data_IF_804465278301
#
_entry.id   IF_804465278301
#
_cell.length_a   1.000
_cell.length_b   1.000
_cell.length_c   1.000
_cell.angle_alpha   90.00
_cell.angle_beta   90.00
_cell.angle_gamma   90.00
#
_symmetry.space_group_name_H-M   'P 1'
#
loop_
_entity.id
_entity.type
_entity.pdbx_description
1 polymer ?
#
# COMPACT_ATOMS: atom_id res chain seq x y z
N UNK A 1 19.03 -0.27 -27.11
CA UNK A 1 19.53 0.70 -26.22
C UNK A 1 18.01 1.02 -25.32
N UNK A 2 18.70 1.87 -24.27
CA UNK A 2 17.73 2.37 -22.79
C UNK A 2 16.62 3.36 -23.98
N UNK A 3 17.02 4.16 -25.18
CA UNK A 3 16.06 5.10 -25.58
C UNK A 3 15.68 4.22 -26.60
N UNK A 4 15.65 3.39 -27.10
CA UNK A 4 14.80 2.16 -28.08
C UNK A 4 13.57 1.81 -26.99
N UNK A 5 13.83 1.58 -25.75
CA UNK A 5 13.09 1.15 -25.11
C UNK A 5 12.12 2.04 -25.02
N UNK A 6 12.69 3.06 -24.35
CA UNK A 6 11.16 3.93 -23.80
C UNK A 6 10.67 4.74 -25.60
N UNK A 7 11.36 4.45 -26.31
CA UNK A 7 10.36 4.80 -27.69
C UNK A 7 9.77 3.87 -28.03
N UNK A 8 9.85 2.30 -28.03
CA UNK A 8 9.01 1.18 -28.31
C UNK A 8 7.31 1.60 -27.52
N UNK A 9 7.59 1.95 -25.98
CA UNK A 9 7.01 1.99 -24.72
C UNK A 9 6.10 3.21 -24.70
N UNK A 10 6.45 4.14 -25.86
CA UNK A 10 5.77 5.61 -25.84
C UNK A 10 6.09 6.81 -24.88
N UNK A 11 7.11 6.65 -23.76
CA UNK A 11 7.39 7.20 -22.97
C UNK A 11 8.68 8.04 -23.45
N UNK A 12 8.74 8.54 -24.97
CA UNK A 12 9.56 9.50 -25.51
C UNK A 12 9.40 9.19 -27.16
N UNK A 13 9.23 10.21 -27.77
CA UNK A 13 9.09 10.09 -29.82
C UNK A 13 10.81 10.71 -29.58
N UNK A 14 11.29 9.80 -30.71
CA UNK A 14 12.54 10.11 -31.37
C UNK A 14 12.49 10.66 -32.98
N UNK A 15 12.92 11.95 -33.11
CA UNK A 15 13.27 12.39 -33.66
C UNK A 15 14.20 12.90 -35.01
N UNK A 16 15.09 12.18 -35.65
CA UNK A 16 16.59 12.35 -35.99
C UNK A 16 17.42 12.16 -34.17
N UNK A 17 18.12 13.61 -33.99
CA UNK A 17 19.25 13.54 -32.87
C UNK A 17 17.94 14.17 -31.66
N UNK A 18 16.72 14.88 -31.60
CA UNK A 18 15.72 15.14 -30.98
C UNK A 18 15.28 14.16 -30.18
N UNK A 19 14.81 14.31 -28.62
CA UNK A 19 14.39 13.07 -28.18
C UNK A 19 12.73 14.48 -27.47
N UNK A 20 11.84 13.49 -27.41
CA UNK A 20 10.59 14.20 -27.03
C UNK A 20 9.86 13.36 -25.85
N UNK A 21 9.97 14.04 -24.45
CA UNK A 21 9.15 13.33 -23.63
C UNK A 21 7.94 13.47 -24.20
N UNK A 22 6.54 12.05 -24.17
CA UNK A 22 5.56 11.78 -24.04
C UNK A 22 5.10 12.30 -22.65
N UNK A 23 3.51 12.28 -22.80
CA UNK A 23 2.48 12.78 -21.39
C UNK A 23 3.14 11.43 -20.64
N UNK A 24 3.11 10.29 -21.22
CA UNK A 24 3.21 8.76 -20.13
C UNK A 24 4.84 9.18 -19.57
N UNK A 25 5.64 9.02 -20.53
CA UNK A 25 7.30 9.15 -20.09
C UNK A 25 7.53 10.22 -19.04
N UNK A 26 6.68 11.73 -18.87
CA UNK A 26 6.62 12.46 -18.12
C UNK A 26 5.82 12.09 -17.03
N UNK A 27 4.62 11.55 -17.30
CA UNK A 27 4.11 10.84 -15.86
C UNK A 27 4.98 9.89 -14.74
N UNK A 28 5.35 8.85 -15.89
CA UNK A 28 6.69 8.61 -14.81
C UNK A 28 7.54 8.92 -14.35
N UNK A 29 7.68 10.05 -14.91
CA UNK A 29 9.13 10.86 -14.24
C UNK A 29 8.46 11.32 -12.98
N UNK A 30 7.35 12.11 -13.11
CA UNK A 30 6.93 12.83 -11.79
C UNK A 30 6.65 11.66 -10.76
N UNK A 31 6.23 10.42 -10.72
CA UNK A 31 5.80 9.47 -9.98
C UNK A 31 7.44 8.81 -9.32
N UNK A 32 8.35 9.16 -10.13
CA UNK A 32 9.52 8.36 -9.47
C UNK A 32 9.84 7.22 -9.68
N UNK A 33 9.05 6.26 -10.97
CA UNK A 33 8.83 4.89 -10.63
C UNK A 33 10.09 4.46 -12.01
N UNK A 34 10.52 3.33 -11.71
CA UNK A 34 11.44 2.61 -13.12
C UNK A 34 10.50 2.54 -14.43
N UNK A 35 10.74 2.78 -15.64
CA UNK A 35 10.30 3.11 -16.93
C UNK A 35 9.71 1.47 -16.69
N UNK A 36 10.37 0.33 -16.24
CA UNK A 36 9.66 -0.97 -16.46
C UNK A 36 8.93 -1.59 -15.74
N UNK A 37 8.58 -0.63 -14.43
CA UNK A 37 7.69 -0.54 -13.58
C UNK A 37 6.14 -0.12 -13.61
N UNK A 38 6.36 0.92 -14.76
CA UNK A 38 5.66 1.67 -15.27
C UNK A 38 5.05 0.89 -16.59
N UNK A 39 5.80 -0.09 -17.22
CA UNK A 39 5.50 -0.95 -18.54
C UNK A 39 4.58 -1.96 -17.83
N UNK A 40 5.09 -2.99 -16.56
CA UNK A 40 4.49 -3.41 -16.25
C UNK A 40 2.95 -3.18 -15.49
N UNK A 41 2.79 -1.82 -14.84
CA UNK A 41 1.60 -1.52 -14.12
C UNK A 41 0.89 -1.39 -15.30
N UNK A 42 0.87 -0.63 -16.32
CA UNK A 42 0.41 -0.28 -17.78
C UNK A 42 -0.57 -1.66 -17.90
N UNK A 43 0.41 -3.05 -18.56
CA UNK A 43 -0.20 -3.84 -19.11
C UNK A 43 -0.81 -4.69 -17.95
N UNK A 44 -0.40 -4.26 -16.67
CA UNK A 44 -1.58 -5.16 -16.15
C UNK A 44 -2.96 -4.38 -15.91
N UNK A 45 -2.67 -3.08 -15.99
CA UNK A 45 -4.27 -2.36 -16.11
C UNK A 45 -5.13 -2.84 -16.69
N UNK A 46 -4.69 -2.77 -18.03
CA UNK A 46 -5.11 -3.10 -19.23
C UNK A 46 -5.65 -4.37 -19.23
N UNK A 47 -5.49 -5.53 -18.72
CA UNK A 47 -6.15 -6.46 -18.37
C UNK A 47 -6.87 -6.84 -17.15
N UNK A 48 -7.14 -5.94 -16.89
CA UNK A 48 -8.09 -5.81 -15.36
C UNK A 48 -9.55 -6.07 -16.05
N UNK A 49 -10.04 -6.47 -15.02
CA UNK A 49 -12.04 -6.75 -15.60
C UNK A 49 -12.31 -6.63 -14.46
N UNK A 50 -13.56 -7.13 -14.54
CA UNK A 50 -15.03 -7.51 -13.40
C UNK A 50 -14.84 -8.66 -12.53
N UNK A 51 -13.84 -9.95 -12.86
CA UNK A 51 -13.12 -10.88 -12.09
C UNK A 51 -12.02 -10.58 -11.34
N UNK A 52 -11.10 -9.64 -11.63
CA UNK A 52 -9.65 -9.12 -11.37
C UNK A 52 -10.28 -8.97 -9.65
N UNK A 53 -9.21 -9.97 -8.65
CA UNK A 53 -9.20 -10.00 -7.42
C UNK A 53 -8.32 -8.69 -6.75
N UNK A 54 -8.17 -8.71 -5.81
CA UNK A 54 -7.47 -7.71 -4.57
C UNK A 54 -5.60 -8.63 -4.85
N UNK A 55 -5.91 -9.77 -5.06
CA UNK A 55 -4.42 -10.57 -4.89
C UNK A 55 -3.97 -10.30 -6.25
N UNK A 56 -4.66 -10.58 -7.13
CA UNK A 56 -3.90 -10.48 -8.90
C UNK A 56 -3.59 -8.75 -8.83
N UNK A 57 -3.91 -7.95 -8.00
CA UNK A 57 -3.75 -6.59 -8.02
C UNK A 57 -2.30 -6.58 -7.43
N UNK A 58 -2.20 -6.99 -6.06
CA UNK A 58 -1.01 -7.11 -5.51
C UNK A 58 -0.11 -7.65 -5.60
N UNK A 59 -0.12 -8.93 -6.58
CA UNK A 59 1.28 -9.50 -7.27
C UNK A 59 1.32 -8.82 -8.54
N UNK A 60 0.62 -7.73 -9.54
CA UNK A 60 1.16 -7.16 -10.26
C UNK A 60 1.72 -6.35 -10.08
N UNK A 61 1.62 -5.30 -8.25
CA UNK A 61 1.80 -4.74 -8.11
C UNK A 61 3.53 -5.11 -7.69
N UNK A 62 3.55 -6.12 -7.10
CA UNK A 62 4.62 -6.70 -6.38
C UNK A 62 5.55 -6.84 -7.31
N UNK A 63 5.61 -7.26 -8.20
CA UNK A 63 6.41 -7.87 -9.65
C UNK A 63 7.09 -6.53 -10.51
N UNK A 64 6.90 -5.44 -9.84
CA UNK A 64 7.52 -4.40 -10.20
C UNK A 64 8.84 -4.56 -9.44
N UNK A 65 9.88 -4.01 -10.57
CA UNK A 65 11.21 -3.66 -10.21
C UNK A 65 11.20 -2.71 -8.86
N UNK A 66 10.60 -1.59 -8.54
CA UNK A 66 10.70 -1.23 -8.11
C UNK A 66 10.15 -1.43 -6.31
N UNK A 67 9.20 -2.59 -6.24
CA UNK A 67 8.96 -3.60 -5.06
C UNK A 67 10.28 -4.24 -4.67
N UNK A 68 10.82 -4.09 -3.69
CA UNK A 68 11.84 -5.15 -2.76
C UNK A 68 10.79 -6.37 -2.52
N UNK A 69 11.47 -7.44 -3.27
CA UNK A 69 10.49 -8.60 -2.78
C UNK A 69 11.01 -9.12 -1.17
N UNK A 70 10.36 -10.14 -1.10
CA UNK A 70 10.46 -10.84 0.02
C UNK A 70 10.78 -12.08 0.08
N UNK A 71 12.00 -13.36 0.34
CA UNK A 71 12.31 -13.98 0.10
C UNK A 71 11.54 -15.64 0.59
N UNK A 72 11.41 -16.03 -0.02
CA UNK A 72 10.41 -17.31 0.44
C UNK A 72 11.11 -18.43 1.50
N UNK A 73 10.63 -18.60 2.24
CA UNK A 73 10.82 -19.50 3.36
C UNK A 73 10.17 -20.76 3.58
N UNK A 74 10.75 -22.00 4.66
CA UNK A 74 9.95 -22.96 4.55
C UNK A 74 8.58 -22.82 6.04
N UNK A 75 8.64 -21.52 6.45
CA UNK A 75 7.43 -21.32 6.87
C UNK A 75 6.25 -20.77 6.31
N UNK A 76 6.21 -20.74 5.22
CA UNK A 76 5.51 -20.06 4.64
C UNK A 76 5.35 -20.85 3.16
N UNK A 77 5.73 -21.53 2.88
CA UNK A 77 5.63 -22.36 1.46
C UNK A 77 4.63 -23.00 1.32
N UNK A 78 3.87 -23.92 2.20
CA UNK A 78 2.58 -23.95 2.03
C UNK A 78 1.83 -23.24 1.36
N UNK A 79 1.98 -21.96 2.36
CA UNK A 79 0.69 -20.98 1.79
C UNK A 79 1.25 -19.96 0.39
N UNK A 80 2.80 -20.13 -0.01
CA UNK A 80 2.79 -19.64 -1.14
C UNK A 80 2.96 -20.81 -2.16
N UNK A 81 2.67 -21.84 -2.18
CA UNK A 81 1.96 -22.77 -2.83
C UNK A 81 0.68 -22.93 -3.49
N UNK A 82 -0.03 -22.77 -2.32
CA UNK A 82 -1.45 -22.56 -2.29
C UNK A 82 -1.94 -21.21 -3.15
N UNK A 83 -1.18 -19.73 -2.85
CA UNK A 83 -1.11 -19.19 -3.55
C UNK A 83 -1.06 -19.08 -5.33
N UNK A 84 0.04 -19.58 -5.88
CA UNK A 84 0.67 -20.48 -6.94
C UNK A 84 -0.50 -20.86 -7.68
N UNK A 85 -0.92 -21.92 -6.83
CA UNK A 85 -1.85 -23.10 -7.24
C UNK A 85 -3.32 -22.60 -7.92
N UNK A 86 -3.50 -21.21 -7.41
CA UNK A 86 -4.88 -20.76 -7.72
C UNK A 86 -4.67 -19.29 -8.54
N UNK A 87 -3.35 -18.49 -8.57
CA UNK A 87 -3.44 -17.11 -9.26
C UNK A 87 -2.08 -17.46 -10.49
N UNK A 88 -1.60 -18.56 -10.44
CA UNK A 88 -0.15 -18.75 -11.68
C UNK A 88 -0.85 -18.23 -13.12
N UNK A 89 -1.93 -18.83 -13.52
CA UNK A 89 -2.46 -18.88 -14.41
C UNK A 89 -3.52 -17.49 -14.74
N UNK A 90 -3.54 -16.93 -13.65
CA UNK A 90 -4.35 -15.86 -13.47
C UNK A 90 -4.06 -14.75 -13.52
N UNK A 91 -2.28 -14.59 -13.64
CA UNK A 91 -1.57 -13.66 -13.60
C UNK A 91 -2.10 -11.99 -14.53
N UNK A 92 -1.93 -11.32 -14.08
CA UNK A 92 -2.14 -9.64 -15.00
C UNK A 92 -0.70 -9.32 -15.65
N UNK A 93 0.15 -9.74 -14.90
CA UNK A 93 2.07 -9.83 -16.06
C UNK A 93 2.28 -11.17 -15.12
N UNK A 94 2.83 -11.39 -16.88
CA UNK A 94 3.50 -13.12 -16.72
C UNK A 94 5.15 -12.60 -16.74
N UNK A 95 5.68 -13.10 -15.68
CA UNK A 95 6.92 -12.63 -15.21
C UNK A 95 7.95 -13.71 -15.69
N UNK A 96 7.33 -15.02 -16.74
CA UNK A 96 8.47 -15.92 -17.33
C UNK A 96 8.77 -15.07 -18.65
N UNK A 97 8.01 -14.28 -19.45
CA UNK A 97 8.68 -13.97 -20.45
C UNK A 97 9.52 -13.21 -20.41
N UNK A 98 9.74 -12.25 -19.14
CA UNK A 98 10.71 -11.41 -19.27
C UNK A 98 12.11 -11.75 -18.41
N UNK A 99 12.27 -13.06 -17.36
CA UNK A 99 12.93 -12.58 -16.46
C UNK A 99 13.68 -14.29 -16.63
N UNK A 100 14.49 -14.63 -16.27
CA UNK A 100 15.42 -16.00 -16.65
C UNK A 100 14.86 -16.84 -15.55
N UNK A 101 14.67 -15.75 -13.92
CA UNK A 101 14.22 -16.75 -12.78
C UNK A 101 12.78 -16.22 -12.43
N UNK A 102 11.76 -16.19 -13.22
CA UNK A 102 10.56 -15.89 -13.36
C UNK A 102 9.88 -16.39 -12.00
N UNK A 103 10.20 -18.00 -11.58
CA UNK A 103 9.35 -18.07 -10.73
C UNK A 103 10.00 -18.07 -9.46
N UNK A 104 11.12 -17.69 -9.04
CA UNK A 104 11.50 -17.10 -7.68
C UNK A 104 10.97 -15.75 -7.65
N UNK A 105 11.09 -14.81 -8.81
CA UNK A 105 10.45 -13.47 -9.01
C UNK A 105 8.82 -13.61 -8.24
N UNK A 106 8.25 -14.38 -9.30
CA UNK A 106 6.68 -14.49 -8.16
C UNK A 106 6.65 -15.14 -7.36
N UNK A 107 7.00 -16.09 -7.15
CA UNK A 107 7.04 -16.39 -5.29
C UNK A 107 7.43 -15.54 -4.34
N UNK A 108 8.41 -14.27 -4.50
CA UNK A 108 9.00 -13.49 -3.71
C UNK A 108 7.62 -12.47 -4.05
N UNK A 109 7.50 -11.83 -4.96
CA UNK A 109 6.29 -11.25 -5.42
C UNK A 109 4.60 -11.72 -4.50
N UNK A 110 4.33 -12.82 -4.70
CA UNK A 110 3.60 -13.78 -3.67
C UNK A 110 3.71 -13.31 -2.49
N UNK A 111 4.49 -13.35 -2.03
CA UNK A 111 4.95 -13.69 -0.57
C UNK A 111 5.05 -11.86 -0.12
N UNK A 112 5.45 -11.08 -1.03
CA UNK A 112 4.62 -9.78 -0.95
C UNK A 112 3.24 -9.39 -0.65
N UNK A 113 2.71 -10.17 -1.34
CA UNK A 113 1.29 -9.63 -1.73
C UNK A 113 0.36 -10.37 -0.86
N UNK A 114 1.01 -11.41 -0.30
CA UNK A 114 0.40 -11.96 1.27
C UNK A 114 0.42 -11.86 2.45
N UNK A 115 2.06 -11.32 2.70
CA UNK A 115 1.98 -10.21 4.11
C UNK A 115 1.41 -8.59 3.89
N UNK A 116 0.67 -8.62 2.49
CA UNK A 116 0.28 -6.86 2.41
C UNK A 116 -1.66 -7.23 2.55
N UNK A 117 -1.87 -8.60 2.20
CA UNK A 117 -3.14 -8.63 2.18
C UNK A 117 -3.47 -9.22 4.27
N UNK A 118 -2.41 -9.52 4.82
CA UNK A 118 -2.80 -9.98 6.09
C UNK A 118 -2.16 -8.58 7.01
N UNK A 119 -1.89 -7.29 6.46
CA UNK A 119 -1.39 -6.25 6.77
C UNK A 119 -3.10 -5.26 6.39
N UNK A 120 -3.71 -5.69 5.37
CA UNK A 120 -5.12 -4.94 5.22
C UNK A 120 -5.91 -5.80 6.00
N UNK A 121 -5.84 -6.80 6.29
CA UNK A 121 -6.96 -7.77 6.47
C UNK A 121 -6.78 -7.51 8.51
N UNK A 122 -6.00 -6.71 9.13
CA UNK A 122 -5.87 -6.39 10.39
C UNK A 122 -5.13 -7.51 11.32
N UNK A 123 -4.58 -8.09 10.65
CA UNK A 123 -3.50 -9.29 11.13
C UNK A 123 -2.90 -8.46 12.26
N UNK A 124 -2.69 -8.92 13.69
CA UNK A 124 -1.33 -8.39 14.55
C UNK A 124 0.17 -8.13 13.77
N UNK A 125 0.90 -6.92 14.16
CA UNK A 125 2.42 -7.42 13.21
C UNK A 125 3.35 -8.96 13.80
N UNK A 126 3.10 -8.73 14.92
CA UNK A 126 3.81 -10.29 15.34
C UNK A 126 3.32 -11.45 15.23
N UNK A 127 1.99 -11.48 14.68
CA UNK A 127 1.62 -12.54 13.89
C UNK A 127 1.94 -13.22 12.36
N UNK A 128 2.20 -11.96 12.00
CA UNK A 128 2.63 -11.65 10.76
C UNK A 128 3.91 -11.91 10.43
N UNK A 129 4.80 -11.95 11.16
CA UNK A 129 6.13 -11.75 11.58
C UNK A 129 6.53 -12.76 11.74
N UNK A 130 5.75 -13.93 12.58
CA UNK A 130 5.99 -15.38 13.21
C UNK A 130 5.38 -15.97 11.90
N UNK A 131 4.43 -15.99 10.98
CA UNK A 131 4.10 -16.62 9.83
C UNK A 131 4.99 -16.48 8.50
N UNK A 132 5.64 -15.21 8.61
CA UNK A 132 6.55 -15.23 7.51
C UNK A 132 7.85 -15.35 7.66
N UNK A 133 8.03 -15.45 8.65
CA UNK A 133 9.74 -15.42 9.41
C UNK A 133 10.47 -14.10 9.08
N UNK A 134 9.64 -13.28 9.08
CA UNK A 134 10.00 -11.55 8.93
C UNK A 134 9.96 -10.34 9.64
N UNK A 135 10.91 -9.33 9.79
CA UNK A 135 11.02 -8.53 10.58
C UNK A 135 9.76 -7.72 10.74
N UNK A 136 9.71 -7.00 11.83
CA UNK A 136 8.78 -5.41 11.71
C UNK A 136 9.09 -4.30 10.60
N UNK A 137 10.28 -4.23 10.67
CA UNK A 137 11.18 -3.35 9.26
C UNK A 137 10.90 -3.93 8.20
N UNK A 138 10.93 -5.21 7.71
CA UNK A 138 10.41 -5.89 6.57
C UNK A 138 8.85 -5.44 5.96
N UNK A 139 7.78 -5.54 6.88
CA UNK A 139 6.19 -5.26 6.80
C UNK A 139 6.70 -3.82 6.49
N UNK A 140 6.86 -2.66 7.41
CA UNK A 140 7.03 -1.59 7.11
C UNK A 140 7.65 -0.86 5.68
N UNK A 141 8.74 -1.28 5.55
CA UNK A 141 9.01 -1.02 4.37
C UNK A 141 8.36 -1.54 3.14
N UNK A 142 7.96 -2.85 3.09
CA UNK A 142 7.02 -3.40 1.81
C UNK A 142 5.72 -2.88 2.03
N UNK A 143 5.00 -2.41 2.77
CA UNK A 143 3.98 -1.49 2.72
C UNK A 143 4.59 -0.18 2.33
N UNK A 144 4.92 0.70 2.98
CA UNK A 144 5.43 1.82 2.18
C UNK A 144 5.31 1.58 0.67
N UNK A 145 6.42 0.54 0.24
CA UNK A 145 6.31 0.56 -1.35
C UNK A 145 5.42 0.22 -2.23
N UNK A 146 4.99 -0.73 -1.36
CA UNK A 146 3.26 -1.39 -1.98
C UNK A 146 2.83 -0.08 -1.85
N UNK A 147 2.39 0.74 -0.96
CA UNK A 147 1.40 1.88 -1.31
C UNK A 147 1.86 2.95 -2.06
N UNK A 148 3.08 3.18 -2.25
CA UNK A 148 3.88 4.34 -3.84
C UNK A 148 3.25 3.45 -4.78
N UNK A 149 3.75 2.47 -5.00
CA UNK A 149 3.47 1.42 -6.53
C UNK A 149 1.94 1.26 -6.76
N UNK A 150 1.14 1.25 -5.79
CA UNK A 150 -0.37 1.21 -6.07
C UNK A 150 -0.64 2.69 -6.74
N UNK A 151 -0.02 3.71 -5.79
CA UNK A 151 -0.37 5.06 -6.13
C UNK A 151 -0.09 4.98 -7.86
N UNK A 152 1.21 4.92 -8.08
CA UNK A 152 1.45 5.05 -9.62
C UNK A 152 0.49 3.94 -10.28
N UNK A 153 0.13 3.07 -9.98
CA UNK A 153 -1.24 2.31 -10.85
C UNK A 153 -2.20 3.11 -10.64
N UNK A 154 -2.78 3.46 -10.06
CA UNK A 154 -3.78 4.17 -9.94
C UNK A 154 -3.81 5.78 -10.52
N UNK A 155 -2.60 6.09 -11.02
CA UNK A 155 -2.07 7.39 -12.15
C UNK A 155 -2.09 6.56 -13.37
N UNK A 156 -1.44 5.55 -13.80
CA UNK A 156 -1.36 4.74 -14.86
C UNK A 156 -3.11 4.14 -15.37
N UNK A 157 -3.09 4.01 -14.47
CA UNK A 157 -5.23 3.16 -14.76
C UNK A 157 -5.87 4.45 -14.71
N UNK A 158 -5.96 5.49 -14.52
CA UNK A 158 -6.23 7.19 -15.27
C UNK A 158 -6.18 7.04 -16.52
N UNK A 159 -4.97 6.80 -17.06
CA UNK A 159 -4.41 7.17 -18.22
C UNK A 159 -5.15 5.91 -19.17
N UNK A 160 -4.92 4.74 -19.12
CA UNK A 160 -4.91 3.65 -19.95
C UNK A 160 -6.33 2.80 -19.52
N UNK A 161 -6.89 2.63 -18.19
CA UNK A 161 -8.22 1.68 -17.62
C UNK A 161 -8.87 2.61 -16.70
N UNK A 162 -9.21 3.25 -17.08
CA UNK A 162 -10.18 4.49 -15.85
C UNK A 162 -10.88 3.57 -15.02
N UNK A 163 -11.68 2.47 -15.94
CA UNK A 163 -12.78 1.73 -14.84
C UNK A 163 -11.99 0.78 -13.93
N UNK A 164 -10.49 0.56 -13.97
CA UNK A 164 -9.64 -0.32 -13.16
C UNK A 164 -9.62 0.69 -11.80
N UNK A 165 -10.05 1.82 -12.18
CA UNK A 165 -9.79 2.65 -10.66
C UNK A 165 -10.93 2.40 -9.67
N UNK A 166 -11.67 1.99 -10.14
CA UNK A 166 -13.11 1.41 -8.96
C UNK A 166 -12.29 -0.02 -7.89
N UNK A 167 -11.35 -0.36 -8.32
CA UNK A 167 -10.85 -1.50 -7.57
C UNK A 167 -9.41 -1.09 -6.86
N UNK A 168 -8.50 -0.36 -7.73
CA UNK A 168 -7.10 0.07 -7.45
C UNK A 168 -7.52 1.18 -5.86
N UNK A 169 -8.04 1.97 -5.74
CA UNK A 169 -8.11 3.29 -5.14
C UNK A 169 -8.93 2.79 -3.66
N UNK A 170 -9.98 1.84 -3.74
CA UNK A 170 -10.23 1.19 -2.34
C UNK A 170 -9.08 0.55 -1.99
N UNK A 171 -8.83 -0.56 -2.52
CA UNK A 171 -7.21 -1.24 -1.97
C UNK A 171 -6.29 -0.26 -1.52
N UNK A 172 -5.85 0.89 -2.04
CA UNK A 172 -4.28 1.84 -2.38
C UNK A 172 -4.80 2.53 -0.83
N UNK A 173 -6.02 3.02 -0.46
CA UNK A 173 -6.59 3.06 1.08
C UNK A 173 -6.24 2.30 1.79
N UNK A 174 -6.53 1.14 1.85
CA UNK A 174 -6.84 0.26 2.59
C UNK A 174 -5.07 -0.37 3.06
N UNK A 175 -4.21 0.23 2.05
CA UNK A 175 -2.66 -0.12 2.19
C UNK A 175 -2.50 0.53 3.02
N UNK A 176 -2.16 1.93 2.85
CA UNK A 176 -1.71 3.12 3.48
C UNK A 176 -1.99 2.95 5.03
N UNK A 177 -3.29 2.45 5.03
CA UNK A 177 -3.85 2.41 6.61
C UNK A 177 -3.95 1.22 7.11
N UNK A 178 -3.24 -0.15 6.47
CA UNK A 178 -3.60 -0.95 7.10
C UNK A 178 -5.30 -1.52 7.57
N UNK A 179 -6.31 -1.58 6.92
CA UNK A 179 -7.39 -1.78 7.47
C UNK A 179 -7.92 -2.63 6.87
N UNK A 180 -9.37 -3.39 7.05
CA UNK A 180 -10.39 -3.69 6.29
C UNK A 180 -11.30 -2.52 5.61
N UNK A 181 -11.84 -2.93 4.91
CA UNK A 181 -13.00 -2.03 3.75
C UNK A 181 -13.57 -1.38 4.25
N UNK A 182 -14.50 -2.05 5.43
CA UNK A 182 -15.55 -1.62 6.75
C UNK A 182 -14.95 -0.60 7.04
N UNK A 183 -13.70 0.14 6.81
CA UNK A 183 -12.95 0.97 8.02
C UNK A 183 -12.91 2.18 6.82
N UNK A 184 -12.83 2.29 5.90
CA UNK A 184 -12.28 3.12 4.73
C UNK A 184 -13.32 4.39 4.89
N UNK A 185 -14.52 4.63 4.98
CA UNK A 185 -14.93 5.52 5.43
C UNK A 185 -14.59 6.30 6.57
N UNK A 186 -14.51 5.76 7.62
CA UNK A 186 -13.69 6.19 8.72
C UNK A 186 -12.41 6.71 8.53
N UNK A 187 -11.67 6.22 8.52
CA UNK A 187 -9.86 6.80 8.12
C UNK A 187 -10.18 7.82 6.81
N UNK A 188 -11.42 8.35 6.37
CA UNK A 188 -11.24 9.71 5.43
C UNK A 188 -11.38 10.81 6.83
N UNK A 189 -11.59 10.76 8.09
CA UNK A 189 -10.93 11.84 9.32
C UNK A 189 -9.96 12.09 9.20
N UNK A 190 -9.80 13.54 8.92
CA UNK A 190 -8.04 13.57 10.03
C UNK A 190 -7.72 13.45 11.44
N UNK A 191 -6.87 12.70 11.65
CA UNK A 191 -6.43 12.46 12.86
C UNK A 191 -7.36 11.06 13.33
N UNK A 192 -7.82 10.28 12.23
CA UNK A 192 -8.21 8.93 12.14
C UNK A 192 -7.55 7.81 11.35
N UNK A 193 -6.50 7.10 12.07
CA UNK A 193 -6.16 5.83 11.44
C UNK A 193 -6.51 4.50 12.06
N UNK A 194 -5.83 3.19 11.68
CA UNK A 194 -6.41 2.02 12.01
C UNK A 194 -7.05 2.09 13.75
N UNK A 195 -6.36 2.09 14.54
CA UNK A 195 -6.64 1.72 15.97
C UNK A 195 -8.17 2.82 16.27
N UNK A 196 -7.94 3.76 15.89
CA UNK A 196 -9.30 5.10 16.20
C UNK A 196 -10.27 4.70 15.28
N UNK A 197 -10.37 4.23 13.86
CA UNK A 197 -11.29 3.40 12.99
C UNK A 197 -11.27 2.65 13.71
N UNK A 198 -10.99 1.58 13.37
CA UNK A 198 -11.83 0.08 14.76
C UNK A 198 -12.15 0.57 15.91
N UNK A 199 -11.58 1.58 17.15
CA UNK A 199 -12.62 1.73 18.26
C UNK A 199 -13.89 2.91 17.69
N UNK A 200 -14.03 3.59 16.43
CA UNK A 200 -15.21 3.69 16.22
C UNK A 200 -16.29 2.90 15.56
N UNK A 201 -15.80 2.37 14.98
CA UNK A 201 -16.64 1.23 14.01
C UNK A 201 -17.02 0.20 15.23
N UNK A 202 -16.57 -0.45 15.99
CA UNK A 202 -16.76 -1.17 16.82
C UNK A 202 -17.68 -0.30 18.32
N UNK A 203 -17.29 1.12 18.69
CA UNK A 203 -18.49 1.46 19.10
C UNK A 203 -20.27 1.87 18.12
N UNK A 204 -20.15 1.40 17.31
CA UNK A 204 -21.30 1.46 16.09
C UNK A 204 -21.63 2.32 15.07
N UNK A 205 -20.12 3.33 15.16
CA UNK A 205 -19.89 4.17 14.20
C UNK A 205 -19.63 3.71 12.80
N UNK A 206 -20.15 3.12 12.22
CA UNK A 206 -19.10 2.59 10.79
C UNK A 206 -19.42 3.74 9.47
N UNK A 207 -20.14 4.73 9.52
CA UNK A 207 -19.58 5.82 8.42
C UNK A 207 -19.60 6.88 8.91
N UNK A 208 -19.51 7.94 7.99
CA UNK A 208 -19.01 9.56 8.54
C UNK A 208 -20.57 9.86 8.71
N UNK A 209 -21.69 9.50 8.21
CA UNK A 209 -22.77 10.23 8.67
C UNK A 209 -23.26 9.48 10.46
N UNK A 210 -22.55 8.25 10.94
CA UNK A 210 -23.30 8.06 12.24
C UNK A 210 -22.10 8.92 12.83
N UNK A 211 -21.21 9.29 12.43
CA UNK A 211 -20.39 10.20 13.08
C UNK A 211 -20.38 11.81 13.31
N UNK A 212 -21.27 11.90 12.07
CA UNK A 212 -21.81 13.29 12.16
C UNK A 212 -23.10 13.34 13.41
N UNK A 213 -23.67 12.38 13.12
CA UNK A 213 -25.15 11.85 13.97
C UNK A 213 -25.05 11.97 15.86
N UNK A 214 -23.47 11.60 15.87
CA UNK A 214 -23.24 11.51 17.24
C UNK A 214 -23.03 13.16 17.96
N UNK A 215 -23.51 13.03 19.26
CA UNK A 215 -22.88 14.10 20.06
C UNK A 215 -21.39 14.31 20.59
N UNK A 216 -20.50 15.67 20.33
CA UNK A 216 -19.17 15.43 20.46
C UNK A 216 -18.95 14.73 22.06
N UNK A 217 -19.64 14.64 23.05
CA UNK A 217 -19.48 14.39 24.50
C UNK A 217 -19.09 12.44 24.09
N UNK A 218 -20.28 12.09 23.42
CA UNK A 218 -20.23 10.71 23.06
C UNK A 218 -18.72 10.26 22.69
N UNK A 219 -18.83 11.17 21.28
CA UNK A 219 -16.84 10.26 20.85
C UNK A 219 -15.91 10.78 21.92
N UNK A 220 -16.22 12.01 22.57
CA UNK A 220 -14.86 11.82 23.68
C UNK A 220 -14.50 10.89 24.90
N UNK A 221 -16.03 10.07 24.86
CA UNK A 221 -16.17 9.18 25.81
C UNK A 221 -15.31 7.69 25.38
N UNK A 222 -14.96 8.00 24.28
CA UNK A 222 -14.38 6.61 23.88
C UNK A 222 -13.00 6.84 23.64
N UNK A 223 -12.55 5.47 24.19
CA UNK A 223 -10.81 5.25 24.12
C UNK A 223 -9.99 5.67 23.01
N UNK A 224 -8.88 6.72 23.53
CA UNK A 224 -8.03 7.11 22.11
C UNK A 224 -8.80 8.24 21.21
N UNK A 225 -10.28 8.56 21.51
CA UNK A 225 -10.33 9.52 20.66
C UNK A 225 -10.57 11.02 22.05
N UNK A 226 -10.97 11.48 23.34
CA UNK A 226 -10.59 12.09 23.81
C UNK A 226 -11.35 13.88 23.05
N UNK A 227 -11.75 14.78 24.04
CA UNK A 227 -12.15 16.14 23.74
C UNK A 227 -11.71 16.80 22.70
N UNK A 228 -10.16 16.58 22.22
CA UNK A 228 -9.73 17.53 20.97
C UNK A 228 -9.58 16.98 20.04
N UNK A 229 -9.82 15.58 19.26
CA UNK A 229 -10.49 14.85 18.04
C UNK A 229 -11.74 14.50 18.22
N UNK A 230 -12.67 14.28 19.59
CA UNK A 230 -13.81 14.57 19.34
C UNK A 230 -14.21 15.72 18.45
N UNK A 231 -14.20 16.73 18.84
CA UNK A 231 -14.36 18.08 18.33
C UNK A 231 -13.42 18.53 17.33
N UNK A 232 -12.66 18.11 16.29
CA UNK A 232 -11.91 17.90 15.22
C UNK A 232 -12.56 16.91 14.33
N UNK A 233 -13.30 15.82 14.86
CA UNK A 233 -14.75 15.11 13.97
C UNK A 233 -15.67 16.10 13.68
N UNK A 234 -16.11 16.59 14.95
CA UNK A 234 -17.49 17.27 14.31
C UNK A 234 -17.20 18.82 13.87
N UNK A 235 -16.05 19.40 13.56
CA UNK A 235 -15.58 20.15 12.89
C UNK A 235 -15.96 20.16 11.34
N UNK A 236 -15.00 18.59 10.77
CA UNK A 236 -14.89 18.11 10.24
C UNK A 236 -16.26 17.17 9.09
N UNK A 237 -17.48 17.01 10.39
CA UNK A 237 -18.60 16.85 9.48
C UNK A 237 -19.69 18.43 9.46
N UNK A 238 -18.83 19.24 9.60
CA UNK A 238 -20.00 20.81 10.01
C UNK A 238 -19.74 21.37 8.20
N UNK A 239 -19.04 20.85 7.77
CA UNK A 239 -18.62 21.69 6.68
C UNK A 239 -19.16 20.55 5.09
N UNK A 240 -19.72 21.17 4.39
CA UNK A 240 -19.74 20.87 2.90
C UNK A 240 -18.28 20.93 2.53
N UNK A 241 -17.71 20.62 2.93
CA UNK A 241 -16.00 20.54 1.82
C UNK A 241 -15.73 19.17 1.37
N UNK A 242 -16.24 18.91 0.30
CA UNK A 242 -15.34 17.86 -0.57
C UNK A 242 -14.48 17.97 -0.27
N UNK A 243 -13.31 17.33 0.70
CA UNK A 243 -12.14 17.16 1.01
C UNK A 243 -11.69 15.95 0.05
N UNK A 244 -11.30 16.62 -1.30
CA UNK A 244 -10.00 15.44 -2.19
C UNK A 244 -8.92 15.48 -1.13
N UNK A 245 -8.39 14.12 -1.01
CA UNK A 245 -7.06 14.46 -0.71
C UNK A 245 -6.11 14.62 -0.76
N UNK A 246 -5.65 15.73 -0.10
CA UNK A 246 -4.43 16.66 -0.93
C UNK A 246 -2.98 15.39 -1.02
N UNK A 247 -2.69 15.82 -2.02
CA UNK A 247 -1.49 15.40 -2.95
C UNK A 247 -0.17 15.12 -1.71
N UNK A 248 -0.12 15.93 -0.66
CA UNK A 248 0.66 15.67 0.37
C UNK A 248 0.12 14.43 2.20
N UNK A 249 -0.76 14.14 1.87
CA UNK A 249 -1.31 13.24 2.53
C UNK A 249 -1.09 12.08 3.18
N UNK A 250 0.57 11.91 2.40
CA UNK A 250 0.70 10.48 2.54
C UNK A 250 2.14 10.51 3.74
N UNK A 251 2.34 11.56 4.04
CA UNK A 251 2.88 11.81 5.76
C UNK A 251 2.47 11.31 6.86
N UNK A 252 2.91 10.79 7.24
CA UNK A 252 2.75 10.03 8.85
C UNK A 252 1.90 11.37 9.69
N UNK A 253 1.01 10.73 10.34
CA UNK A 253 0.28 11.99 11.81
C UNK A 253 1.66 12.47 12.62
N UNK A 254 0.66 13.43 13.27
CA UNK A 254 1.84 13.42 14.23
C UNK A 254 2.12 12.55 15.77
N UNK A 255 0.74 12.00 15.54
CA UNK A 255 0.67 10.48 16.67
C UNK A 255 1.42 9.26 16.41
N UNK A 256 1.22 9.12 14.76
CA UNK A 256 2.43 8.18 14.16
C UNK A 256 3.59 8.37 14.14
N UNK A 257 4.33 9.74 14.08
CA UNK A 257 5.28 10.10 14.42
C UNK A 257 6.14 9.83 15.85
N UNK A 258 5.56 10.04 16.48
CA UNK A 258 5.20 10.28 17.82
C UNK A 258 5.34 8.65 18.25
N UNK A 259 5.13 7.91 17.61
CA UNK A 259 4.60 6.38 17.91
C UNK A 259 5.53 5.71 17.49
N UNK A 260 6.66 6.26 16.24
CA UNK A 260 7.70 5.88 15.41
C UNK A 260 9.25 6.32 16.57
N UNK A 261 8.66 7.35 16.72
CA UNK A 261 9.82 7.62 17.34
C UNK A 261 10.39 7.16 18.93
N UNK A 262 9.07 6.98 19.85
CA UNK A 262 9.19 5.91 20.73
C UNK A 262 9.89 4.17 20.50
N UNK A 263 9.28 4.10 19.48
CA UNK A 263 9.65 2.60 19.13
C UNK A 263 11.59 2.44 18.87
N UNK A 264 12.14 3.77 17.37
CA UNK A 264 13.21 3.53 17.88
C UNK A 264 13.69 3.99 18.63
N UNK A 265 13.54 4.96 19.94
CA UNK A 265 14.00 5.11 21.09
C UNK A 265 14.44 3.98 22.13
N UNK A 266 12.98 3.27 21.61
CA UNK A 266 13.33 1.34 22.84
C UNK A 266 14.58 0.84 22.10
N UNK A 267 14.36 0.65 20.39
CA UNK A 267 14.77 -0.53 20.07
C UNK A 267 16.48 0.32 19.72
N UNK A 268 16.54 1.34 20.33
CA UNK A 268 17.99 2.40 20.22
C UNK A 268 18.59 1.59 21.59
N UNK A 269 17.49 1.60 22.38
CA UNK A 269 18.19 1.08 24.04
C UNK A 269 18.63 -0.28 24.24
N UNK A 270 17.45 -0.97 23.67
CA UNK A 270 17.52 -2.19 23.81
C UNK A 270 18.86 -2.74 23.39
N UNK A 271 19.12 -2.62 21.88
CA UNK A 271 20.57 -2.67 21.23
C UNK A 271 21.57 -2.00 21.75
N UNK A 272 21.56 -0.94 22.30
CA UNK A 272 23.02 -0.68 23.80
C UNK A 272 23.32 -1.73 24.66
N UNK A 273 22.24 -1.75 25.11
CA UNK A 273 22.25 -2.77 26.34
C UNK A 273 22.73 -4.29 26.17
N UNK A 274 22.46 -4.65 24.73
CA UNK A 274 22.67 -6.20 24.25
C UNK A 274 24.17 -6.15 24.03
N UNK A 275 24.98 -4.72 23.43
CA UNK A 275 25.98 -4.85 23.35
C UNK A 275 27.13 -4.10 24.39
N UNK A 276 26.47 -4.20 25.68
CA UNK A 276 27.23 -3.96 27.33
C UNK A 276 27.24 -5.82 27.92
N UNK A 277 26.57 -6.41 27.20
CA UNK A 277 26.22 -7.67 27.77
C UNK A 277 27.69 -8.78 26.87
N UNK A 278 28.01 -8.16 25.63
CA UNK A 278 28.95 -9.29 25.21
C UNK A 278 30.57 -8.89 25.56
N UNK A 279 31.00 -8.09 26.51
CA UNK A 279 32.40 -7.49 27.17
C UNK A 279 32.52 -7.91 28.01
N UNK A 280 31.65 -9.11 28.83
CA UNK A 280 32.40 -9.84 30.12
C UNK A 280 32.68 -11.22 30.41
#
# INVERSE_FOLDING_TARGET
SVTDFLAKEEMIEKSGDFLRILPFGKRISDLYIDPKSAVILRDAVKKMDNETDEMQILIAAALTPDVMGLYPKKCDEERLNAIADEYEDKLLYDPYEEYDFGHEVLMSAMKVSAMVTDWISEIPEDIVTANMGIGPGDIRSRVEMMNWIMYAMSEIAYIFAPDAMRKIRPLLIRIKYGIKEELTDLVSFRGVGRTRARILFNAGYRKRTDVMAASESELASLHRIGNSLAKSLKDQTGGSAETKPSETDWAPDDDELEAMAAEYGEAEKASKQSNLIDFH
#
